data_IF_725086801336
#
_entry.id   IF_725086801336
#
_cell.length_a   1.000
_cell.length_b   1.000
_cell.length_c   1.000
_cell.angle_alpha   90.00
_cell.angle_beta   90.00
_cell.angle_gamma   90.00
#
_symmetry.space_group_name_H-M   'P 1'
#
loop_
_entity.id
_entity.type
_entity.pdbx_description
1 polymer ?
#
# COMPACT_ATOMS: atom_id res chain seq x y z
N UNK A 1 -2.08 -17.04 8.06
CA UNK A 1 -2.80 -15.62 9.12
C UNK A 1 -2.59 -14.71 7.84
N UNK A 2 -3.81 -14.42 6.84
CA UNK A 2 -4.07 -13.46 5.62
C UNK A 2 -4.49 -11.70 7.31
N UNK A 3 -3.33 -10.90 6.91
CA UNK A 3 -3.31 -9.97 7.80
C UNK A 3 -4.83 -8.75 7.30
N UNK A 4 -4.67 -8.57 6.09
CA UNK A 4 -5.46 -7.99 4.99
C UNK A 4 -7.12 -8.53 4.61
N UNK A 5 -7.11 -9.53 4.95
CA UNK A 5 -8.39 -10.12 4.47
C UNK A 5 -8.34 -10.10 2.80
N UNK A 6 -7.62 -9.91 2.10
CA UNK A 6 -7.70 -9.59 0.31
C UNK A 6 -6.67 -11.02 0.29
N UNK A 7 -6.76 -10.93 -1.19
CA UNK A 7 -6.02 -11.75 -2.01
C UNK A 7 -4.61 -11.24 -2.38
N UNK A 8 -3.42 -11.99 -2.19
CA UNK A 8 -1.90 -11.33 -2.54
C UNK A 8 -1.63 -10.42 -3.96
N UNK A 9 -2.82 -10.68 -4.97
CA UNK A 9 -2.90 -9.68 -6.06
C UNK A 9 -3.52 -8.67 -6.01
N UNK A 10 -4.70 -8.47 -4.91
CA UNK A 10 -5.46 -7.31 -4.50
C UNK A 10 -4.48 -6.47 -4.07
N UNK A 11 -3.52 -7.00 -2.80
CA UNK A 11 -2.28 -6.57 -2.09
C UNK A 11 -1.74 -5.71 -2.78
N UNK A 12 -1.12 -6.66 -3.91
CA UNK A 12 0.07 -6.31 -5.13
C UNK A 12 -0.31 -5.28 -5.73
N UNK A 13 -1.41 -5.28 -6.28
CA UNK A 13 -2.06 -4.11 -7.28
C UNK A 13 -2.44 -2.91 -5.95
N UNK A 14 -2.57 -2.74 -5.06
CA UNK A 14 -2.72 -1.53 -4.65
C UNK A 14 -1.42 -0.91 -4.14
N UNK A 15 -0.65 -2.05 -3.44
CA UNK A 15 1.42 -1.27 -3.62
C UNK A 15 1.61 -0.55 -4.54
N UNK A 16 1.35 -1.25 -5.85
CA UNK A 16 1.48 -0.72 -7.02
C UNK A 16 1.04 0.58 -7.59
N UNK A 17 -0.03 0.50 -6.99
CA UNK A 17 -0.99 2.12 -7.21
C UNK A 17 -0.57 3.04 -6.41
N UNK A 18 0.36 2.81 -4.81
CA UNK A 18 0.69 4.08 -4.03
C UNK A 18 2.18 4.06 -4.71
N UNK A 19 2.67 2.96 -4.96
CA UNK A 19 3.94 3.36 -5.50
C UNK A 19 4.10 4.35 -6.64
N UNK A 20 3.09 4.12 -7.27
CA UNK A 20 3.06 4.91 -9.08
C UNK A 20 2.66 6.49 -8.35
N UNK A 21 1.86 6.69 -7.25
CA UNK A 21 1.21 8.05 -6.80
C UNK A 21 2.90 8.46 -5.90
N UNK A 22 3.87 7.98 -5.91
CA UNK A 22 5.12 8.14 -4.97
C UNK A 22 5.07 7.90 -3.64
N UNK A 23 3.67 7.67 -3.03
CA UNK A 23 3.58 7.55 -1.44
C UNK A 23 4.35 6.49 -1.00
N UNK A 24 4.34 5.50 -1.51
CA UNK A 24 5.55 4.31 -1.00
C UNK A 24 6.91 4.22 -2.45
N UNK A 25 7.60 3.54 -1.64
CA UNK A 25 8.93 2.83 -2.61
C UNK A 25 8.48 0.83 -2.08
N UNK A 26 8.19 0.10 -2.86
CA UNK A 26 8.17 -1.37 -2.70
C UNK A 26 9.63 -1.93 -3.48
N UNK A 27 9.70 -2.50 -2.48
CA UNK A 27 11.15 -3.96 -2.42
C UNK A 27 10.89 -5.04 -2.43
N UNK A 28 11.63 -5.62 -2.20
CA UNK A 28 11.39 -7.64 -1.80
C UNK A 28 11.03 -7.75 -0.12
N UNK A 29 10.26 -7.92 0.13
CA UNK A 29 9.80 -8.15 1.40
C UNK A 29 9.67 -6.91 2.23
N UNK A 30 9.56 -5.72 1.95
CA UNK A 30 9.87 -4.54 2.38
C UNK A 30 9.27 -3.69 1.67
N UNK A 31 8.51 -2.28 2.73
CA UNK A 31 7.52 -1.45 1.97
C UNK A 31 8.30 -0.23 2.47
N UNK A 32 8.82 0.68 2.05
CA UNK A 32 9.27 2.14 2.74
C UNK A 32 8.55 3.56 2.36
N UNK A 33 7.56 3.82 3.54
CA UNK A 33 6.89 5.24 3.11
C UNK A 33 7.57 6.14 3.00
N UNK A 34 6.95 6.64 1.97
CA UNK A 34 8.02 8.02 1.43
C UNK A 34 6.78 9.57 1.78
N UNK A 35 5.33 9.23 1.38
CA UNK A 35 4.83 10.12 1.94
C UNK A 35 3.60 9.78 3.16
N UNK A 36 4.17 10.28 4.31
CA UNK A 36 3.00 9.30 5.78
C UNK A 36 1.13 9.74 5.39
N UNK A 37 1.64 11.52 4.80
CA UNK A 37 0.26 12.03 4.65
C UNK A 37 -0.67 11.52 3.50
N UNK A 38 -0.24 11.33 2.71
CA UNK A 38 -0.44 10.64 1.58
C UNK A 38 -0.90 9.02 1.97
N UNK A 39 -0.47 8.58 2.51
CA UNK A 39 -1.02 7.33 2.87
C UNK A 39 -2.00 7.12 3.63
N UNK A 40 -1.81 8.28 4.53
CA UNK A 40 -3.37 8.67 5.71
C UNK A 40 -4.04 8.53 4.94
N UNK A 41 -4.22 8.99 4.08
CA UNK A 41 -5.84 9.74 3.57
C UNK A 41 -6.46 8.83 2.49
N UNK A 42 -5.08 8.04 1.94
CA UNK A 42 -5.58 7.19 1.20
C UNK A 42 -6.14 5.42 1.97
N UNK A 43 -5.53 5.35 3.28
CA UNK A 43 -5.68 4.33 4.45
C UNK A 43 -7.17 4.32 4.68
N UNK A 44 -8.03 5.56 4.86
CA UNK A 44 -8.95 6.60 5.28
C UNK A 44 -10.11 6.00 4.48
N UNK A 45 -10.07 5.26 3.16
CA UNK A 45 -11.06 5.20 2.47
C UNK A 45 -11.48 3.37 1.88
N UNK A 46 -11.04 2.69 2.83
CA UNK A 46 -11.50 1.13 2.88
C UNK A 46 -12.50 0.97 4.22
N UNK A 47 -13.27 1.73 5.27
CA UNK A 47 -14.17 0.99 5.82
C UNK A 47 -15.48 1.88 6.02
#
# INVERSE_FOLDING_TARGET
MQMTGMTSFTVTRLLSEWEQRGIIASHPRSVLIKDLLGLRTHGKGAA
#
